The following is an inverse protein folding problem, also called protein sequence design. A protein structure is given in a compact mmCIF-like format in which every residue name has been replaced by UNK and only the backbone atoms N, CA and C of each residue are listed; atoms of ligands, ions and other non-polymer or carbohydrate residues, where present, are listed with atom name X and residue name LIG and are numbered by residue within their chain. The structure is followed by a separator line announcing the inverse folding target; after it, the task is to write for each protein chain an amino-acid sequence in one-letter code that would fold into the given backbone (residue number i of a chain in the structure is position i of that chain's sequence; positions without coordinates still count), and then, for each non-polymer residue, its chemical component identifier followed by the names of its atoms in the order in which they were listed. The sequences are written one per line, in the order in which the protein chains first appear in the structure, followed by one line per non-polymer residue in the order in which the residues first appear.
data_IF_548209783840
#
_entry.id   IF_548209783840
#
_cell.length_a   1.000
_cell.length_b   1.000
_cell.length_c   1.000
_cell.angle_alpha   90.00
_cell.angle_beta   90.00
_cell.angle_gamma   90.00
#
_symmetry.space_group_name_H-M   'P 1'
#
loop_
_entity.id
_entity.type
_entity.pdbx_description
1 polymer ?
#
# COMPACT_ATOMS: atom_id res chain seq x y z
N UNK A 1 -4.64 -63.47 50.87
CA UNK A 1 -3.80 -62.21 50.50
C UNK A 1 -3.51 -61.29 51.39
N UNK A 2 -2.39 -61.12 51.72
CA UNK A 2 -2.06 -59.93 53.09
C UNK A 2 -2.15 -58.70 52.73
N UNK A 3 -3.06 -57.94 52.93
CA UNK A 3 -3.36 -56.58 52.87
C UNK A 3 -2.60 -55.89 51.81
N UNK A 4 -1.18 -56.15 52.85
CA UNK A 4 0.08 -54.75 52.32
C UNK A 4 0.48 -55.42 50.77
N UNK A 5 0.14 -57.42 50.29
CA UNK A 5 0.74 -57.58 49.34
C UNK A 5 0.08 -57.14 48.16
N UNK A 6 -1.90 -56.91 48.23
CA UNK A 6 -2.56 -56.24 47.58
C UNK A 6 -2.40 -54.89 47.09
N UNK A 7 -1.86 -54.11 48.36
CA UNK A 7 -2.01 -52.46 48.06
C UNK A 7 -0.20 -52.75 47.52
N UNK A 8 0.78 -53.22 47.27
CA UNK A 8 1.80 -53.48 46.75
C UNK A 8 1.80 -53.88 45.06
N UNK A 9 0.80 -55.15 44.80
CA UNK A 9 0.70 -55.08 43.77
C UNK A 9 -0.38 -54.20 43.16
N UNK A 10 -1.45 -53.54 43.41
CA UNK A 10 -1.95 -52.35 43.13
C UNK A 10 -1.31 -51.05 42.66
N UNK A 11 -0.27 -50.84 43.63
CA UNK A 11 0.68 -50.09 43.08
C UNK A 11 1.73 -50.54 41.84
N UNK A 12 2.65 -51.54 41.89
CA UNK A 12 2.83 -51.71 40.79
C UNK A 12 2.02 -51.80 39.45
N UNK A 13 0.77 -52.12 39.69
CA UNK A 13 0.04 -52.41 38.66
C UNK A 13 0.19 -50.56 38.05
N UNK A 14 -0.31 -49.73 39.00
CA UNK A 14 -0.33 -48.33 38.17
C UNK A 14 0.72 -47.79 38.10
N UNK A 15 1.98 -48.02 38.49
CA UNK A 15 3.10 -47.90 37.55
C UNK A 15 3.73 -48.16 36.54
N UNK A 16 3.07 -49.68 36.13
CA UNK A 16 2.93 -49.84 34.84
C UNK A 16 2.00 -49.74 33.64
N UNK A 17 1.40 -49.14 34.19
CA UNK A 17 -0.13 -48.40 33.32
C UNK A 17 0.83 -47.55 33.10
N UNK A 18 1.14 -46.62 33.79
CA UNK A 18 1.83 -45.17 33.91
C UNK A 18 2.67 -45.20 33.19
N UNK A 19 3.71 -46.23 33.04
CA UNK A 19 4.97 -46.76 31.89
C UNK A 19 4.30 -46.76 30.92
N UNK A 20 3.48 -48.05 30.45
CA UNK A 20 3.44 -48.16 29.21
C UNK A 20 2.40 -47.12 28.58
N UNK A 21 1.77 -45.99 29.63
CA UNK A 21 0.90 -44.78 28.82
C UNK A 21 2.00 -43.73 28.05
N UNK A 22 3.35 -43.78 29.22
CA UNK A 22 4.29 -43.15 28.52
C UNK A 22 5.12 -43.35 27.78
N UNK A 23 5.61 -44.79 27.88
CA UNK A 23 5.40 -45.69 26.56
C UNK A 23 4.86 -45.96 25.31
N UNK A 24 3.40 -45.51 25.32
CA UNK A 24 3.03 -45.33 23.99
C UNK A 24 2.81 -44.12 23.50
N UNK A 25 2.82 -43.05 24.75
CA UNK A 25 2.82 -41.66 23.83
C UNK A 25 4.13 -41.62 23.63
N UNK A 26 5.44 -41.69 24.15
CA UNK A 26 6.66 -41.30 23.48
C UNK A 26 7.11 -42.36 22.34
N UNK A 27 6.51 -43.77 22.22
CA UNK A 27 6.83 -44.64 20.86
C UNK A 27 6.32 -44.71 19.93
N UNK A 28 5.36 -43.55 19.96
CA UNK A 28 3.81 -43.50 19.03
C UNK A 28 3.08 -42.52 18.80
N UNK A 29 2.82 -41.60 19.57
CA UNK A 29 2.55 -40.71 19.53
C UNK A 29 3.41 -39.53 18.97
N UNK A 30 4.66 -39.13 19.59
CA UNK A 30 5.67 -38.45 19.50
C UNK A 30 5.93 -38.42 17.82
N UNK A 31 5.52 -39.46 17.32
CA UNK A 31 6.15 -39.53 15.84
C UNK A 31 5.24 -39.95 14.21
N UNK A 32 3.90 -39.15 14.82
CA UNK A 32 2.49 -38.53 14.11
C UNK A 32 2.81 -37.38 13.85
N UNK A 33 2.35 -37.07 12.23
CA UNK A 33 2.69 -35.66 11.36
C UNK A 33 1.23 -34.90 12.46
N UNK A 34 0.10 -35.29 13.59
CA UNK A 34 -0.32 -34.24 14.15
C UNK A 34 0.56 -33.98 15.67
N UNK A 35 1.18 -34.89 15.96
CA UNK A 35 2.12 -34.28 17.03
C UNK A 35 3.45 -33.11 16.60
N UNK A 36 4.00 -33.30 15.60
CA UNK A 36 4.87 -32.04 14.63
C UNK A 36 4.40 -31.28 14.08
N UNK A 37 3.03 -31.30 14.07
CA UNK A 37 1.77 -29.63 14.63
C UNK A 37 1.78 -29.16 15.40
N UNK A 38 1.49 -30.12 16.48
CA UNK A 38 1.44 -29.15 17.44
C UNK A 38 2.63 -29.01 18.49
N UNK A 39 4.16 -30.01 17.83
CA UNK A 39 5.43 -28.85 18.35
C UNK A 39 5.66 -27.71 17.64
N UNK A 40 5.43 -27.62 16.22
CA UNK A 40 5.29 -26.17 15.53
C UNK A 40 4.84 -25.39 16.23
N UNK A 41 3.67 -25.24 16.99
CA UNK A 41 2.44 -24.64 17.57
C UNK A 41 2.94 -24.11 18.45
N UNK A 42 3.51 -25.26 19.12
CA UNK A 42 4.16 -24.49 20.50
C UNK A 42 5.56 -24.15 20.15
N UNK A 43 6.69 -24.14 19.47
CA UNK A 43 7.41 -23.73 18.86
C UNK A 43 7.44 -21.66 18.35
N UNK A 44 6.16 -21.60 17.91
CA UNK A 44 5.85 -20.56 18.05
C UNK A 44 5.34 -19.48 18.86
N UNK A 45 4.84 -20.38 19.57
CA UNK A 45 4.51 -19.62 20.92
C UNK A 45 5.41 -19.04 21.89
N UNK A 46 6.50 -20.32 22.56
CA UNK A 46 7.18 -19.67 23.13
C UNK A 46 8.71 -19.34 22.26
N UNK A 47 8.29 -18.69 21.48
CA UNK A 47 9.61 -18.07 20.61
C UNK A 47 10.94 -18.54 20.10
N UNK A 48 10.80 -19.95 19.83
CA UNK A 48 11.70 -20.59 19.39
C UNK A 48 11.79 -21.21 18.40
N UNK A 49 12.88 -20.21 17.49
CA UNK A 49 12.79 -20.27 15.85
C UNK A 49 13.96 -21.65 15.51
N UNK A 50 14.40 -22.21 16.19
CA UNK A 50 15.37 -23.66 15.86
C UNK A 50 14.18 -24.92 15.96
N UNK A 51 13.68 -24.79 16.92
CA UNK A 51 12.52 -25.99 16.88
C UNK A 51 11.29 -25.52 16.12
N UNK A 52 11.40 -24.43 15.49
CA UNK A 52 10.12 -24.07 14.44
C UNK A 52 10.49 -24.60 12.77
N UNK A 53 12.17 -24.27 12.78
CA UNK A 53 12.61 -25.16 11.51
C UNK A 53 13.20 -26.20 11.25
N UNK A 54 13.26 -26.71 12.96
CA UNK A 54 12.58 -28.55 12.97
C UNK A 54 11.51 -29.41 12.26
N UNK A 55 10.58 -28.27 12.55
CA UNK A 55 8.90 -29.03 11.33
C UNK A 55 8.66 -28.58 10.43
N UNK A 56 9.57 -27.73 9.91
CA UNK A 56 9.42 -26.50 8.71
C UNK A 56 10.76 -26.64 8.06
N UNK A 57 10.87 -27.10 6.71
CA UNK A 57 11.34 -26.85 5.73
C UNK A 57 11.11 -25.75 4.84
N UNK A 58 11.33 -24.81 5.54
CA UNK A 58 11.25 -23.20 4.79
C UNK A 58 11.88 -22.91 3.31
N UNK A 59 13.13 -23.79 3.19
CA UNK A 59 13.60 -23.65 2.26
C UNK A 59 12.95 -24.07 0.74
N UNK A 60 12.51 -25.33 1.20
CA UNK A 60 11.52 -26.22 0.48
C UNK A 60 10.23 -25.58 -0.25
N UNK A 61 9.80 -25.49 1.29
CA UNK A 61 8.13 -24.57 1.12
C UNK A 61 7.98 -23.85 0.45
N UNK A 62 9.38 -22.68 0.51
CA UNK A 62 9.03 -21.24 0.07
C UNK A 62 9.57 -21.30 -1.75
N UNK A 63 10.54 -22.05 -2.20
CA UNK A 63 10.68 -22.10 -3.46
C UNK A 63 9.55 -22.89 -4.53
N UNK A 64 8.73 -23.69 -3.56
CA UNK A 64 7.96 -24.36 -4.40
C UNK A 64 6.93 -23.55 -4.17
N UNK A 65 6.32 -22.35 -3.16
CA UNK A 65 5.12 -21.44 -3.08
C UNK A 65 5.71 -20.58 -4.39
N UNK A 66 7.05 -20.04 -4.14
CA UNK A 66 7.62 -19.29 -5.86
C UNK A 66 7.35 -19.38 -6.86
N UNK A 67 7.56 -21.02 -6.93
CA UNK A 67 7.46 -21.26 -8.44
C UNK A 67 5.68 -21.58 -8.98
N UNK A 68 4.74 -21.56 -8.10
CA UNK A 68 3.48 -21.71 -8.19
C UNK A 68 3.21 -20.24 -8.51
N UNK A 69 3.51 -19.35 -7.56
CA UNK A 69 3.26 -17.86 -7.50
C UNK A 69 3.90 -17.05 -8.77
N UNK A 70 4.72 -17.68 -9.19
CA UNK A 70 5.35 -17.43 -10.76
C UNK A 70 4.74 -17.75 -11.74
N UNK A 71 3.97 -18.87 -11.55
CA UNK A 71 3.24 -18.96 -13.02
C UNK A 71 1.83 -17.86 -12.60
N UNK A 72 1.82 -17.71 -11.89
CA UNK A 72 0.41 -16.63 -11.35
C UNK A 72 0.30 -14.95 -11.92
N UNK A 73 1.69 -14.51 -11.93
CA UNK A 73 2.31 -13.36 -11.94
C UNK A 73 2.48 -13.19 -13.86
N UNK A 74 1.90 -11.52 -13.65
CA UNK A 74 2.14 -11.25 -15.10
C UNK A 74 3.70 -11.17 -15.45
N UNK A 75 4.18 -11.51 -16.35
CA UNK A 75 5.46 -11.94 -16.86
C UNK A 75 6.79 -10.49 -16.71
N UNK A 76 5.62 -9.15 -17.20
CA UNK A 76 6.40 -7.65 -16.81
C UNK A 76 6.36 -6.96 -15.76
N UNK A 77 5.51 -7.71 -14.92
CA UNK A 77 5.52 -7.17 -13.23
C UNK A 77 6.79 -7.33 -12.65
N UNK A 78 6.84 -5.92 -11.97
CA UNK A 78 7.77 -5.86 -11.10
C UNK A 78 7.75 -6.79 -10.04
N UNK A 79 6.80 -7.32 -9.56
CA UNK A 79 6.49 -8.41 -8.87
C UNK A 79 7.13 -9.76 -9.03
N UNK A 80 7.35 -10.07 -10.25
CA UNK A 80 7.81 -10.99 -11.14
C UNK A 80 9.17 -11.69 -10.51
N UNK A 81 9.40 -10.29 -11.26
CA UNK A 81 11.12 -10.13 -11.07
C UNK A 81 11.73 -10.50 -9.23
N UNK A 82 11.06 -10.01 -8.41
CA UNK A 82 11.13 -10.19 -6.77
C UNK A 82 11.21 -12.05 -6.65
N UNK A 83 10.23 -12.26 -7.66
CA UNK A 83 10.32 -13.73 -7.34
C UNK A 83 11.40 -14.54 -8.00
N UNK A 84 12.04 -14.10 -9.26
CA UNK A 84 12.75 -15.11 -10.08
C UNK A 84 14.05 -14.48 -9.63
N UNK A 85 14.50 -13.45 -8.96
CA UNK A 85 15.93 -12.89 -8.52
C UNK A 85 16.25 -13.80 -7.24
N UNK A 86 15.05 -14.51 -6.31
CA UNK A 86 14.79 -15.08 -4.87
C UNK A 86 14.50 -13.92 -3.87
N UNK A 87 14.78 -12.83 -4.09
CA UNK A 87 14.45 -11.41 -2.88
C UNK A 87 12.92 -11.84 -2.14
N UNK A 88 12.09 -12.41 -2.87
CA UNK A 88 10.90 -12.75 -2.12
C UNK A 88 11.20 -14.19 -1.30
N UNK A 89 11.74 -14.99 -1.95
CA UNK A 89 12.14 -16.12 -1.08
C UNK A 89 12.74 -16.03 0.27
N UNK A 90 13.80 -14.78 -0.12
CA UNK A 90 14.73 -14.37 1.51
C UNK A 90 13.95 -13.70 2.40
N UNK A 91 13.40 -12.51 1.69
CA UNK A 91 12.36 -11.83 2.83
C UNK A 91 11.18 -12.42 3.34
N UNK A 92 10.97 -13.31 2.83
CA UNK A 92 9.98 -13.84 3.49
C UNK A 92 10.61 -15.17 4.46
N UNK A 93 11.48 -15.46 4.28
CA UNK A 93 11.83 -16.49 5.29
C UNK A 93 12.45 -15.81 6.51
N UNK A 94 13.20 -14.69 6.36
CA UNK A 94 13.47 -13.47 7.17
C UNK A 94 12.20 -13.01 8.02
N UNK A 95 11.59 -13.00 7.67
CA UNK A 95 10.00 -12.20 8.27
C UNK A 95 9.28 -12.93 9.22
N UNK A 96 9.34 -14.32 8.16
CA UNK A 96 8.76 -15.64 9.14
C UNK A 96 9.34 -15.90 10.68
N UNK A 97 10.69 -15.99 10.31
CA UNK A 97 11.55 -16.70 11.66
C UNK A 97 11.67 -15.23 12.63
N UNK A 98 11.45 -13.80 11.90
CA UNK A 98 11.17 -12.86 12.91
C UNK A 98 9.61 -12.64 13.51
N UNK A 99 8.60 -12.82 12.69
CA UNK A 99 7.16 -13.74 13.74
C UNK A 99 7.68 -14.63 14.53
N UNK A 100 8.15 -16.19 14.03
CA UNK A 100 8.31 -16.60 15.39
C UNK A 100 8.68 -15.97 16.81
N UNK A 101 10.12 -15.86 16.31
CA UNK A 101 10.65 -14.70 17.78
C UNK A 101 10.17 -13.61 18.49
N UNK A 102 8.96 -12.99 17.83
CA UNK A 102 8.55 -11.32 17.92
C UNK A 102 7.08 -11.54 18.44
N UNK A 103 6.34 -12.29 18.31
CA UNK A 103 5.01 -13.31 17.61
C UNK A 103 4.11 -11.82 17.13
N UNK A 104 5.01 -10.96 15.74
CA UNK A 104 4.52 -9.79 15.22
C UNK A 104 5.67 -9.70 13.70
N UNK A 105 4.87 -9.36 12.92
CA UNK A 105 5.57 -8.91 11.96
C UNK A 105 6.54 -7.77 11.68
N UNK A 106 7.40 -7.98 11.12
CA UNK A 106 8.33 -6.70 10.65
C UNK A 106 7.78 -5.38 10.72
N UNK A 107 7.89 -4.74 11.60
CA UNK A 107 7.26 -2.82 11.40
C UNK A 107 8.08 -2.73 9.90
N UNK A 108 7.02 -2.45 9.19
CA UNK A 108 7.73 -0.90 8.24
C UNK A 108 7.91 0.02 8.53
N UNK A 109 9.17 0.91 8.18
CA UNK A 109 9.70 2.20 8.61
C UNK A 109 8.98 2.81 7.35
N UNK A 110 8.36 2.25 6.23
CA UNK A 110 7.79 2.61 4.62
C UNK A 110 6.86 1.45 3.70
N UNK A 111 5.64 2.03 3.78
CA UNK A 111 5.01 0.88 2.78
C UNK A 111 5.27 1.40 0.71
N UNK A 112 5.74 0.21 0.84
CA UNK A 112 6.67 0.15 -0.83
C UNK A 112 6.03 -0.70 -1.73
N UNK A 113 6.79 -1.03 -2.42
CA UNK A 113 5.62 -1.83 -3.63
C UNK A 113 6.10 -3.17 -3.06
N UNK A 114 7.15 -4.06 -2.74
CA UNK A 114 7.80 -4.92 -2.43
C UNK A 114 6.48 -5.44 -1.16
N UNK A 115 6.47 -4.70 -0.01
CA UNK A 115 5.68 -4.77 0.95
C UNK A 115 4.33 -4.95 0.56
N UNK A 116 3.25 -3.86 -0.45
CA UNK A 116 2.20 -4.45 -0.55
C UNK A 116 1.97 -5.23 -1.62
N UNK A 117 2.67 -5.74 -2.05
CA UNK A 117 3.08 -7.61 -2.81
C UNK A 117 2.96 -8.28 -1.75
N UNK A 118 3.48 -8.46 -0.95
CA UNK A 118 3.67 -9.50 0.44
C UNK A 118 2.11 -9.31 0.84
N UNK A 119 1.38 -8.24 0.89
CA UNK A 119 0.01 -8.11 1.27
C UNK A 119 -1.00 -8.17 0.52
N UNK A 120 -0.50 -8.81 -0.63
CA UNK A 120 -1.59 -9.16 -1.81
C UNK A 120 -1.44 -10.45 -1.63
N UNK A 121 -0.37 -11.06 -1.22
CA UNK A 121 -0.26 -12.84 -1.31
C UNK A 121 -0.67 -13.01 0.37
N UNK A 122 -1.12 -12.16 0.86
CA UNK A 122 -1.53 -12.49 2.33
C UNK A 122 -0.52 -13.05 3.20
N UNK A 123 0.68 -13.12 2.62
CA UNK A 123 1.58 -13.10 3.59
C UNK A 123 1.76 -12.54 5.42
N UNK A 124 1.80 -11.72 5.46
CA UNK A 124 1.15 -10.76 6.60
C UNK A 124 0.09 -10.61 6.97
N UNK A 125 -0.85 -11.10 6.47
CA UNK A 125 -2.75 -10.97 6.56
C UNK A 125 -3.01 -12.05 6.84
N UNK A 126 -2.53 -13.27 6.56
CA UNK A 126 -3.05 -14.07 7.31
C UNK A 126 -3.28 -14.98 8.71
N UNK A 127 -4.11 -14.91 9.25
CA UNK A 127 -4.23 -15.66 10.51
C UNK A 127 -4.47 -17.13 10.45
N UNK A 128 -4.00 -17.58 11.25
CA UNK A 128 -4.38 -19.43 11.45
C UNK A 128 -5.36 -19.20 12.97
N UNK A 129 -7.04 -19.11 12.81
CA UNK A 129 -7.98 -19.32 13.43
C UNK A 129 -7.79 -20.53 14.28
N UNK A 130 -7.55 -21.59 13.71
CA UNK A 130 -7.68 -22.79 13.81
C UNK A 130 -7.12 -23.56 13.20
N UNK A 131 -6.43 -24.54 13.63
CA UNK A 131 -5.81 -26.03 13.25
C UNK A 131 -6.80 -27.12 13.58
N UNK A 132 -7.82 -27.06 12.24
CA UNK A 132 -8.59 -28.15 12.09
C UNK A 132 -7.83 -28.64 11.57
N UNK A 133 -7.67 -30.73 11.93
CA UNK A 133 -7.42 -31.76 11.36
C UNK A 133 -8.50 -32.32 10.28
N UNK A 134 -8.72 -31.94 8.81
CA UNK A 134 -9.99 -32.16 8.42
C UNK A 134 -9.91 -33.72 7.71
N UNK A 135 -8.59 -34.41 7.89
CA UNK A 135 -9.04 -35.90 8.07
C UNK A 135 -8.82 -36.27 9.35
N UNK A 136 -9.04 -37.19 10.67
CA UNK A 136 -9.39 -37.37 11.55
C UNK A 136 -7.72 -38.45 11.72
N UNK A 137 -7.19 -39.02 10.79
CA UNK A 137 -5.94 -39.56 10.17
C UNK A 137 -5.02 -38.44 9.51
N UNK A 138 -3.84 -38.10 9.38
CA UNK A 138 -3.14 -37.69 7.95
C UNK A 138 -3.11 -38.93 7.22
N UNK A 139 -3.22 -38.69 5.82
CA UNK A 139 -3.21 -39.54 4.32
C UNK A 139 -1.86 -39.94 4.72
N UNK A 140 -1.12 -40.80 5.44
CA UNK A 140 0.22 -41.93 5.03
C UNK A 140 0.09 -41.91 3.50
N UNK A 141 0.41 -41.38 2.18
CA UNK A 141 1.52 -42.11 1.44
C UNK A 141 2.58 -42.74 1.46
N UNK A 142 2.48 -43.70 1.26
CA UNK A 142 3.73 -44.70 1.06
C UNK A 142 3.82 -44.39 -0.63
N UNK A 143 5.27 -43.51 -1.18
CA UNK A 143 5.64 -44.33 -2.43
C UNK A 143 6.00 -45.39 -3.11
N UNK A 144 4.73 -46.61 -3.83
CA UNK A 144 5.37 -47.47 -4.19
C UNK A 144 6.28 -47.25 -4.97
N UNK A 145 7.50 -47.90 -4.96
CA UNK A 145 9.03 -48.29 -6.25
C UNK A 145 8.12 -48.96 -6.65
N UNK A 146 8.26 -48.30 -8.56
CA UNK A 146 7.96 -49.22 -9.29
C UNK A 146 9.14 -50.61 -9.01
N UNK A 147 9.21 -51.83 -9.45
CA UNK A 147 9.66 -52.94 -9.30
C UNK A 147 11.21 -52.76 -10.23
N UNK A 148 11.54 -51.50 -10.52
CA UNK A 148 12.89 -51.57 -11.10
C UNK A 148 13.98 -50.05 -10.66
N UNK A 149 13.21 -48.94 -10.26
CA UNK A 149 13.35 -47.87 -10.25
C UNK A 149 13.27 -47.06 -8.41
N UNK A 150 14.73 -46.79 -7.81
CA UNK A 150 14.78 -45.66 -7.16
C UNK A 150 14.64 -46.46 -5.43
N UNK A 151 15.04 -46.23 -4.42
CA UNK A 151 14.44 -46.24 -3.32
C UNK A 151 13.51 -45.64 -3.01
N UNK A 152 12.08 -46.51 -2.28
CA UNK A 152 10.96 -45.67 -1.93
C UNK A 152 11.51 -44.85 -1.13
N UNK A 153 10.94 -43.11 -1.34
CA UNK A 153 10.85 -42.40 -0.63
C UNK A 153 10.54 -42.32 0.62
N UNK A 154 11.13 -41.28 1.44
CA UNK A 154 10.45 -40.92 2.89
C UNK A 154 9.22 -41.02 3.28
N UNK A 155 8.27 -41.87 3.66
CA UNK A 155 6.55 -41.89 4.53
C UNK A 155 6.63 -40.50 4.18
N UNK A 156 5.48 -40.05 3.06
CA UNK A 156 4.42 -38.55 3.07
C UNK A 156 3.22 -38.85 3.52
N UNK A 157 2.82 -37.46 4.18
CA UNK A 157 1.63 -37.38 5.04
C UNK A 157 1.43 -35.86 4.57
N UNK A 158 -0.83 -36.00 3.91
CA UNK A 158 -1.06 -34.25 3.87
C UNK A 158 -2.04 -34.08 5.40
N UNK A 159 -1.93 -32.73 5.42
CA UNK A 159 -1.99 -32.28 6.70
C UNK A 159 -3.23 -31.19 6.43
N UNK A 160 -4.47 -31.02 6.73
CA UNK A 160 -5.45 -30.18 6.20
C UNK A 160 -5.70 -29.08 7.05
N UNK A 161 -5.36 -27.58 7.20
CA UNK A 161 -5.56 -26.49 8.19
C UNK A 161 -6.53 -25.78 7.96
N UNK A 162 -7.43 -25.18 9.04
CA UNK A 162 -8.23 -23.95 8.24
C UNK A 162 -7.48 -22.45 8.36
N UNK A 163 -6.92 -21.85 7.27
CA UNK A 163 -6.46 -20.62 7.97
C UNK A 163 -7.85 -19.39 7.64
N UNK A 164 -7.85 -18.55 8.14
CA UNK A 164 -8.41 -17.24 7.70
C UNK A 164 -7.88 -16.20 7.41
N UNK A 165 -8.14 -15.57 6.30
CA UNK A 165 -7.43 -14.61 5.50
C UNK A 165 -8.62 -13.09 5.62
N UNK A 166 -8.53 -12.26 6.54
CA UNK A 166 -9.41 -10.92 6.15
C UNK A 166 -9.93 -10.55 4.94
N UNK A 167 -8.65 -10.76 4.27
CA UNK A 167 -9.60 -9.93 2.67
C UNK A 167 -10.14 -10.88 1.51
N UNK A 168 -10.06 -12.67 2.20
CA UNK A 168 -11.06 -13.31 1.64
C UNK A 168 -12.44 -12.90 2.44
N UNK A 169 -12.19 -12.64 3.46
CA UNK A 169 -13.47 -12.26 4.09
C UNK A 169 -14.10 -14.16 4.81
N UNK A 170 -13.64 -15.26 4.74
CA UNK A 170 -14.13 -16.46 4.90
C UNK A 170 -12.50 -17.23 5.29
N UNK A 171 -12.83 -18.40 5.79
CA UNK A 171 -11.86 -19.48 5.66
C UNK A 171 -11.12 -20.42 4.29
N UNK A 172 -9.93 -20.67 4.45
CA UNK A 172 -9.35 -21.08 3.56
C UNK A 172 -9.49 -22.24 4.22
N UNK A 173 -8.64 -23.67 3.55
CA UNK A 173 -8.47 -24.97 3.64
C UNK A 173 -7.30 -25.22 2.89
N UNK A 174 -5.87 -25.09 3.98
CA UNK A 174 -4.54 -25.05 2.97
C UNK A 174 -4.44 -26.87 3.62
N UNK A 175 -3.59 -27.37 2.42
CA UNK A 175 -3.34 -28.53 2.33
C UNK A 175 -1.20 -28.60 2.24
N UNK A 176 -1.01 -29.03 4.07
CA UNK A 176 0.24 -29.32 3.76
C UNK A 176 0.96 -30.48 3.86
N UNK A 177 1.93 -30.67 2.74
CA UNK A 177 2.57 -31.93 2.44
C UNK A 177 3.86 -31.64 3.56
N UNK A 178 3.50 -33.21 4.19
CA UNK A 178 5.11 -33.59 5.36
C UNK A 178 5.92 -34.65 4.85
N UNK A 179 7.00 -34.61 5.20
CA UNK A 179 7.92 -35.79 5.54
C UNK A 179 8.19 -36.14 6.57
N UNK A 180 8.47 -37.71 6.87
CA UNK A 180 9.25 -38.39 7.98
C UNK A 180 10.79 -38.12 7.74
N UNK A 181 11.35 -37.30 8.73
CA UNK A 181 12.36 -37.49 9.08
C UNK A 181 12.84 -38.80 9.25
N UNK A 182 14.64 -39.01 9.24
CA UNK A 182 15.31 -39.73 10.07
C UNK A 182 14.88 -40.11 11.71
N UNK A 183 15.08 -38.79 12.22
CA UNK A 183 14.44 -38.92 13.73
C UNK A 183 12.89 -39.44 14.28
N UNK A 184 12.44 -39.53 13.02
CA UNK A 184 11.14 -39.73 12.84
C UNK A 184 10.08 -38.79 12.82
N UNK A 185 10.60 -37.89 13.24
CA UNK A 185 9.49 -36.85 13.24
C UNK A 185 8.72 -36.13 11.86
N UNK A 186 8.08 -35.33 11.42
CA UNK A 186 7.76 -34.97 10.44
C UNK A 186 7.69 -33.18 10.13
N UNK A 187 8.25 -33.34 8.52
CA UNK A 187 8.67 -32.23 8.52
C UNK A 187 7.83 -31.73 7.62
N UNK A 188 6.98 -30.26 7.76
CA UNK A 188 6.34 -29.55 6.49
C UNK A 188 7.46 -28.80 5.12
N UNK A 189 7.37 -29.55 4.19
CA UNK A 189 7.81 -29.27 3.04
C UNK A 189 7.24 -28.23 1.47
N UNK A 190 5.97 -28.40 1.92
CA UNK A 190 5.13 -28.24 0.78
C UNK A 190 3.88 -27.63 0.89
N UNK A 191 2.85 -26.68 0.35
CA UNK A 191 1.43 -26.44 0.48
C UNK A 191 0.72 -26.77 -1.14
N UNK A 192 0.13 -27.83 -1.26
CA UNK A 192 0.00 -28.80 -2.31
C UNK A 192 -1.10 -27.75 -3.13
N UNK A 193 -2.11 -27.15 -2.43
CA UNK A 193 -2.77 -25.96 -3.10
C UNK A 193 -2.18 -24.16 -2.83
N UNK A 194 -1.37 -24.28 -3.06
CA UNK A 194 -1.07 -23.19 -2.38
C UNK A 194 -0.97 -22.26 -3.92
N UNK A 195 -1.12 -22.44 -4.72
CA UNK A 195 -1.58 -21.83 -6.16
C UNK A 195 -2.63 -21.11 -5.87
N UNK A 196 -3.60 -22.34 -5.84
CA UNK A 196 -5.71 -22.21 -5.22
C UNK A 196 -5.19 -20.76 -4.51
N UNK A 197 -4.55 -21.20 -3.29
CA UNK A 197 -4.80 -20.34 -2.49
C UNK A 197 -4.56 -18.56 -3.08
N UNK A 198 -3.76 -18.66 -3.28
CA UNK A 198 -2.50 -16.68 -3.82
C UNK A 198 -3.65 -16.94 -5.09
N UNK A 199 -4.08 -17.57 -6.38
CA UNK A 199 -4.87 -16.97 -7.33
C UNK A 199 -6.63 -16.79 -6.78
N UNK A 200 -6.46 -17.56 -5.75
CA UNK A 200 -8.33 -16.59 -4.73
C UNK A 200 -7.84 -15.60 -4.59
N UNK A 201 -6.55 -15.03 -3.53
CA UNK A 201 -6.59 -14.01 -2.94
C UNK A 201 -6.42 -12.77 -3.95
N UNK A 202 -5.68 -13.19 -5.05
CA UNK A 202 -5.19 -12.18 -6.28
C UNK A 202 -6.50 -11.47 -6.11
N UNK A 203 -7.00 -12.35 -6.88
CA UNK A 203 -8.44 -12.13 -7.89
C UNK A 203 -9.33 -11.09 -6.99
N UNK A 204 -9.47 -11.82 -5.82
CA UNK A 204 -10.26 -10.39 -4.71
C UNK A 204 -9.47 -9.55 -4.19
N UNK A 205 -8.24 -9.34 -4.07
CA UNK A 205 -7.35 -8.17 -3.74
C UNK A 205 -7.43 -7.45 -5.11
N UNK A 206 -7.88 -7.61 -6.53
CA UNK A 206 -7.51 -6.76 -7.84
C UNK A 206 -9.18 -6.45 -7.91
N UNK A 207 -10.15 -7.14 -7.41
CA UNK A 207 -11.56 -6.68 -7.27
C UNK A 207 -11.58 -5.49 -6.30
N UNK A 208 -11.03 -5.84 -4.95
CA UNK A 208 -11.15 -4.55 -4.30
C UNK A 208 -10.44 -3.04 -4.47
N UNK A 209 -9.07 -3.51 -4.66
CA UNK A 209 -8.09 -2.75 -5.31
C UNK A 209 -8.72 -1.76 -6.68
N UNK A 210 -9.68 -2.44 -7.34
CA UNK A 210 -10.17 -1.54 -8.63
C UNK A 210 -11.03 -0.84 -8.03
N UNK A 211 -12.13 -1.17 -7.20
CA UNK A 211 -13.21 -0.41 -6.28
C UNK A 211 -12.69 0.89 -6.02
N UNK A 212 -11.58 0.38 -5.08
CA UNK A 212 -10.76 1.56 -4.22
C UNK A 212 -10.30 2.40 -5.18
N UNK A 213 -9.28 2.16 -6.26
CA UNK A 213 -9.15 3.01 -7.59
C UNK A 213 -10.14 3.99 -7.93
N UNK A 214 -11.22 2.99 -8.32
CA UNK A 214 -12.65 3.87 -9.18
C UNK A 214 -12.82 4.83 -7.65
N UNK A 215 -13.26 4.63 -7.15
CA UNK A 215 -13.41 5.94 -5.92
C UNK A 215 -12.58 6.86 -5.55
N UNK A 216 -10.99 6.57 -5.65
CA UNK A 216 -10.24 7.55 -5.49
C UNK A 216 -10.00 8.50 -6.22
N UNK A 217 -10.57 7.79 -8.06
CA UNK A 217 -10.01 8.51 -8.84
C UNK A 217 -11.35 9.46 -9.06
N UNK A 218 -12.45 9.04 -8.25
CA UNK A 218 -13.51 9.46 -8.83
C UNK A 218 -13.70 11.39 -7.60
N UNK A 219 -12.98 10.99 -6.63
CA UNK A 219 -12.53 12.15 -5.73
C UNK A 219 -11.70 12.71 -6.14
N UNK A 220 -10.56 12.57 -6.97
CA UNK A 220 -9.09 13.34 -7.08
C UNK A 220 -10.27 14.13 -8.36
N UNK A 221 -10.75 13.58 -9.20
CA UNK A 221 -11.73 14.22 -10.27
C UNK A 221 -12.93 15.42 -10.03
N UNK A 222 -13.58 15.10 -8.79
CA UNK A 222 -14.30 16.03 -8.41
C UNK A 222 -13.36 17.46 -7.89
N UNK A 223 -12.61 17.26 -6.83
CA UNK A 223 -11.66 17.98 -6.34
C UNK A 223 -11.26 18.86 -7.69
N UNK A 224 -10.64 18.29 -8.64
CA UNK A 224 -9.80 18.95 -9.84
C UNK A 224 -11.63 19.84 -10.45
N UNK A 225 -12.49 19.55 -11.00
CA UNK A 225 -13.35 19.62 -11.32
C UNK A 225 -13.64 21.67 -10.29
N UNK A 226 -13.85 21.10 -9.13
CA UNK A 226 -13.89 22.45 -8.38
C UNK A 226 -12.69 23.56 -8.14
N UNK A 227 -11.86 22.70 -7.98
CA UNK A 227 -10.50 23.84 -8.19
C UNK A 227 -10.24 24.27 -9.84
N UNK A 228 -10.58 23.65 -10.76
CA UNK A 228 -10.59 24.42 -12.31
C UNK A 228 -12.39 25.76 -12.04
N UNK A 229 -13.45 25.56 -11.41
CA UNK A 229 -14.45 26.27 -11.13
C UNK A 229 -13.79 27.79 -10.24
N UNK A 230 -12.92 26.74 -9.31
CA UNK A 230 -12.51 28.36 -8.43
C UNK A 230 -11.85 29.13 -9.34
N UNK A 231 -11.05 28.77 -10.08
CA UNK A 231 -9.84 29.39 -11.08
C UNK A 231 -10.66 30.21 -11.76
N UNK A 232 -11.93 29.77 -12.32
CA UNK A 232 -12.71 30.62 -12.89
C UNK A 232 -13.14 31.54 -12.26
N UNK A 233 -13.74 31.59 -11.02
CA UNK A 233 -14.35 32.42 -10.55
C UNK A 233 -13.39 33.53 -9.64
N UNK A 234 -12.11 33.30 -9.61
CA UNK A 234 -11.37 33.60 -9.03
C UNK A 234 -9.83 33.52 -9.58
N UNK A 235 -9.54 34.33 -10.85
CA UNK A 235 -7.98 34.00 -11.72
C UNK A 235 -6.94 34.57 -11.24
N UNK A 236 -6.88 35.16 -10.02
CA UNK A 236 -5.66 36.06 -9.19
C UNK A 236 -5.51 34.95 -8.26
N UNK A 237 -4.48 34.57 -7.35
CA UNK A 237 -4.24 33.87 -6.32
C UNK A 237 -3.87 34.53 -5.25
N UNK A 238 -5.17 35.26 -4.06
CA UNK A 238 -4.96 35.62 -3.01
C UNK A 238 -5.64 34.89 -1.86
N UNK A 239 -5.49 35.63 -0.66
CA UNK A 239 -6.21 34.75 0.60
C UNK A 239 -7.65 34.30 0.48
N UNK A 240 -7.92 34.85 -0.07
CA UNK A 240 -9.82 34.61 -0.50
C UNK A 240 -9.37 33.03 -1.24
N UNK A 241 -8.64 33.00 -2.09
CA UNK A 241 -8.44 32.12 -3.18
C UNK A 241 -7.76 30.52 -2.53
N UNK A 242 -6.90 30.82 -1.32
CA UNK A 242 -6.35 29.87 -0.71
C UNK A 242 -6.95 29.12 0.18
N UNK A 243 -7.87 30.29 0.62
CA UNK A 243 -8.71 29.92 2.01
C UNK A 243 -10.21 28.94 1.65
N UNK A 244 -10.27 29.18 0.24
CA UNK A 244 -11.71 28.58 -1.03
C UNK A 244 -10.68 26.88 -1.33
N UNK A 245 -9.64 27.55 -1.68
CA UNK A 245 -8.55 25.76 -2.12
C UNK A 245 -8.59 25.35 -1.22
N UNK A 246 -7.94 25.39 0.16
CA UNK A 246 -7.76 24.61 1.27
C UNK A 246 -9.36 24.03 1.70
N UNK A 247 -10.49 24.75 1.61
CA UNK A 247 -11.77 24.02 1.54
C UNK A 247 -12.17 22.86 0.56
N UNK A 248 -11.24 22.90 -0.55
CA UNK A 248 -12.16 21.76 -1.81
C UNK A 248 -10.73 20.60 -1.10
N UNK A 249 -9.46 20.92 -0.85
CA UNK A 249 -8.95 19.44 -0.07
C UNK A 249 -9.38 19.05 0.89
N UNK A 250 -9.63 19.92 1.87
CA UNK A 250 -9.86 19.49 3.19
C UNK A 250 -11.45 18.06 3.03
N UNK A 251 -12.50 18.95 1.87
CA UNK A 251 -13.30 18.14 1.26
C UNK A 251 -13.30 16.96 0.43
N UNK A 252 -12.32 16.75 -0.14
CA UNK A 252 -10.90 15.58 -1.05
C UNK A 252 -10.70 14.72 0.34
N UNK A 253 -9.86 15.08 1.09
CA UNK A 253 -9.23 14.41 2.48
C UNK A 253 -10.16 13.58 2.81
N UNK A 254 -11.80 14.18 3.38
CA UNK A 254 -12.45 13.48 4.35
C UNK A 254 -13.08 12.49 3.17
N UNK A 255 -13.72 12.60 1.97
CA UNK A 255 -14.05 12.08 1.07
C UNK A 255 -12.98 10.79 0.45
N UNK A 256 -11.79 10.91 1.08
CA UNK A 256 -10.72 9.95 0.91
C UNK A 256 -10.91 8.86 2.43
N UNK A 257 -10.56 9.78 3.54
CA UNK A 257 -10.58 9.19 4.57
C UNK A 257 -11.87 7.76 4.95
N UNK A 258 -12.83 8.56 4.37
CA UNK A 258 -13.94 7.56 4.52
C UNK A 258 -13.99 6.02 3.73
N UNK A 259 -12.78 6.21 2.52
CA UNK A 259 -12.63 5.08 2.23
C UNK A 259 -12.15 3.74 3.06
N UNK A 260 -12.78 2.66 2.66
CA UNK A 260 -12.01 1.55 3.66
C UNK A 260 -11.15 1.19 2.30
N UNK A 261 -9.90 1.30 2.55
CA UNK A 261 -8.75 0.88 1.85
C UNK A 261 -8.28 -0.16 2.03
N UNK A 262 -8.10 -1.06 0.87
CA UNK A 262 -8.10 -2.37 0.58
C UNK A 262 -6.36 -2.89 1.32
N UNK A 263 -5.83 -4.21 1.31
CA UNK A 263 -4.85 -4.25 1.45
C UNK A 263 -3.90 -4.00 0.74
N UNK A 264 -4.27 -4.17 -0.90
CA UNK A 264 -3.20 -4.08 -2.19
C UNK A 264 -3.56 -2.88 -2.67
N UNK A 265 -4.28 -1.83 -1.61
CA UNK A 265 -4.38 -0.45 -1.52
C UNK A 265 -3.63 0.50 -0.43
N UNK A 266 -2.90 -0.21 0.47
CA UNK A 266 -1.77 1.04 1.60
C UNK A 266 -1.10 1.48 0.60
N UNK A 267 -0.01 1.58 -0.09
CA UNK A 267 1.18 2.40 -0.86
C UNK A 267 0.00 3.36 -1.75
N UNK A 268 -1.33 2.89 -2.48
CA UNK A 268 -1.75 4.49 -2.98
C UNK A 268 -2.19 5.64 -2.09
N UNK A 269 -2.36 4.45 -0.78
CA UNK A 269 -3.20 5.39 0.77
C UNK A 269 -1.87 6.21 1.00
N UNK A 270 -0.76 5.77 1.11
CA UNK A 270 0.67 6.51 1.33
C UNK A 270 0.72 7.36 0.67
N UNK A 271 0.63 7.46 -0.86
CA UNK A 271 0.94 8.43 -1.55
C UNK A 271 -0.03 9.31 -1.84
N UNK A 272 -1.42 9.17 -1.32
CA UNK A 272 -2.26 9.88 -0.94
C UNK A 272 -2.35 11.06 0.11
N UNK A 273 -1.71 10.05 1.51
CA UNK A 273 -1.42 10.79 2.27
C UNK A 273 -0.16 12.22 1.92
N UNK A 274 0.83 11.64 1.56
CA UNK A 274 2.07 12.52 1.21
C UNK A 274 1.05 13.42 0.34
N UNK A 275 0.17 13.53 -0.50
CA UNK A 275 -0.65 14.33 -1.52
C UNK A 275 -1.18 15.47 -0.39
N UNK A 276 -1.58 15.12 0.70
CA UNK A 276 -2.49 15.95 1.50
C UNK A 276 -1.61 16.63 2.02
N UNK A 277 0.06 16.70 2.78
CA UNK A 277 0.93 17.32 2.99
C UNK A 277 1.31 17.79 2.01
N UNK A 278 1.67 17.86 0.79
CA UNK A 278 2.30 18.42 -0.19
C UNK A 278 1.35 19.83 -0.64
N UNK A 279 0.18 19.66 -0.31
CA UNK A 279 -0.85 20.57 -1.00
C UNK A 279 -1.13 21.73 0.32
N UNK A 280 -0.62 21.66 1.31
CA UNK A 280 -0.95 22.19 2.56
C UNK A 280 0.56 23.19 2.79
N UNK A 281 1.66 22.50 2.47
CA UNK A 281 2.76 22.99 2.07
C UNK A 281 2.84 24.35 1.36
N UNK A 282 2.41 23.93 0.10
CA UNK A 282 2.36 24.90 -1.33
C UNK A 282 1.23 25.60 -1.04
N UNK A 283 0.26 25.44 -0.05
CA UNK A 283 -0.36 26.68 0.26
C UNK A 283 -0.60 27.82 1.20
N UNK A 284 0.82 27.57 2.54
CA UNK A 284 1.52 28.09 2.89
C UNK A 284 2.89 28.73 1.85
N UNK A 285 3.21 28.45 1.22
CA UNK A 285 4.22 29.19 0.37
C UNK A 285 3.71 30.39 -0.53
N UNK A 286 2.38 29.88 -1.22
CA UNK A 286 1.51 30.70 -1.57
C UNK A 286 1.25 32.12 -0.76
N UNK A 287 0.69 31.69 0.29
CA UNK A 287 0.21 32.38 1.72
C UNK A 287 1.48 33.58 1.65
N UNK A 288 2.79 32.80 1.96
CA UNK A 288 3.97 33.67 2.19
C UNK A 288 4.02 34.84 0.93
N UNK A 289 3.91 34.41 -0.27
CA UNK A 289 4.08 35.23 -1.66
C UNK A 289 2.79 36.03 -1.61
N UNK A 290 1.82 35.93 -1.44
CA UNK A 290 1.20 36.74 -1.73
C UNK A 290 1.12 38.26 -0.24
N UNK A 291 1.50 37.31 1.01
CA UNK A 291 1.80 38.47 2.18
C UNK A 291 3.25 39.32 1.76
N UNK A 292 3.74 38.38 0.79
CA UNK A 292 5.19 39.41 0.74
C UNK A 292 5.17 40.24 -0.32
N UNK A 293 3.85 39.88 -1.21
CA UNK A 293 3.77 40.92 -2.26
C UNK A 293 2.75 42.35 -1.84
N UNK A 294 2.00 42.33 -0.25
CA UNK A 294 1.06 43.23 0.15
C UNK A 294 2.18 43.77 0.92
N UNK A 295 3.42 43.57 1.61
CA UNK A 295 4.58 44.36 1.95
C UNK A 295 4.83 45.06 1.12
N UNK A 296 5.44 44.64 -0.01
CA UNK A 296 6.13 45.38 -1.30
C UNK A 296 5.53 46.73 -1.31
N UNK A 297 3.66 46.36 -1.45
CA UNK A 297 2.97 47.11 -1.97
C UNK A 297 2.78 48.39 -0.67
N UNK A 298 2.72 47.86 0.35
CA UNK A 298 2.23 48.86 1.47
C UNK A 298 4.24 49.80 1.56
N UNK A 299 4.99 48.82 1.43
CA UNK A 299 6.22 49.99 1.32
C UNK A 299 6.27 51.24 0.50
N UNK A 300 5.96 50.56 -1.15
CA UNK A 300 5.93 51.80 -2.11
C UNK A 300 5.35 52.99 -1.54
N UNK A 301 3.98 52.68 -1.01
CA UNK A 301 3.14 53.51 -0.61
C UNK A 301 3.67 54.21 0.28
N UNK A 302 3.89 53.62 1.13
CA UNK A 302 4.88 54.61 2.05
C UNK A 302 6.00 55.33 1.87
N UNK A 303 6.87 54.90 0.77
CA UNK A 303 7.55 55.55 -0.15
C UNK A 303 7.19 56.77 -0.49
N UNK A 304 6.24 56.89 -0.68
CA UNK A 304 5.79 57.83 -1.53
C UNK A 304 5.32 58.60 -1.06
N UNK A 305 4.51 58.93 0.36
CA UNK A 305 4.32 59.59 1.28
C UNK A 305 5.65 59.92 2.07
N UNK A 306 6.66 59.42 2.20
CA UNK A 306 7.51 59.83 2.54
C UNK A 306 8.01 60.90 1.66
N UNK A 307 8.76 60.53 0.69
CA UNK A 307 8.94 61.69 -0.41
C UNK A 307 8.34 62.67 -0.56
N UNK A 308 7.01 62.77 0.02
CA UNK A 308 6.18 63.94 -0.35
C UNK A 308 6.77 64.91 0.96
N UNK A 309 6.90 64.27 1.98
CA UNK A 309 7.02 65.29 3.14
C UNK A 309 8.22 65.32 3.18
N UNK A 310 9.41 64.75 3.02
CA UNK A 310 10.94 65.10 2.32
C UNK A 310 10.79 66.42 1.32
N UNK A 311 10.02 66.53 0.67
CA UNK A 311 10.00 67.69 -0.14
C UNK A 311 9.63 68.84 0.76
N UNK A 312 8.82 69.05 1.10
CA UNK A 312 8.24 69.40 1.96
C UNK A 312 8.84 70.16 3.17
N UNK A 313 9.72 68.97 3.82
CA UNK A 313 10.74 69.03 4.90
C UNK A 313 12.19 70.13 3.92
N UNK A 314 12.28 69.46 2.84
CA UNK A 314 13.37 70.32 2.07
C UNK A 314 12.84 71.81 1.24
N UNK A 315 11.58 72.38 1.40
CA UNK A 315 11.47 73.34 1.28
C UNK A 315 11.70 74.06 2.11
N UNK A 316 11.34 73.44 3.22
CA UNK A 316 11.64 74.73 5.23
C UNK A 316 12.83 74.10 5.30
N UNK A 317 14.14 73.86 4.37
CA UNK A 317 15.51 74.15 5.08
C UNK A 317 15.72 73.33 5.99
N UNK A 318 15.17 72.30 6.17
CA UNK A 318 15.51 70.99 6.95
C UNK A 318 16.11 69.64 5.81
N UNK A 319 17.56 69.71 6.69
CA UNK A 319 18.35 68.38 6.05
C UNK A 319 17.47 67.20 6.37
N UNK A 320 17.48 66.34 4.99
CA UNK A 320 16.51 64.82 5.14
C UNK A 320 17.71 63.76 5.14
N UNK A 321 17.44 62.60 5.96
CA UNK A 321 18.65 61.62 5.72
C UNK A 321 17.96 60.87 5.07
N UNK A 322 19.29 60.09 4.25
CA UNK A 322 18.53 58.85 3.61
C UNK A 322 18.58 57.53 4.18
N UNK A 323 17.32 56.78 3.76
CA UNK A 323 16.99 55.48 4.79
C UNK A 323 17.28 54.18 4.12
N UNK A 324 17.16 53.54 5.18
CA UNK A 324 17.76 51.86 4.37
C UNK A 324 16.17 51.18 3.96
N UNK A 325 16.56 50.57 2.72
CA UNK A 325 15.59 49.68 2.31
C UNK A 325 15.76 48.44 2.62
N UNK A 326 14.62 48.01 3.10
CA UNK A 326 14.60 46.08 2.63
C UNK A 326 15.14 45.40 1.81
N UNK A 327 15.77 44.37 1.47
CA UNK A 327 16.07 43.67 0.45
C UNK A 327 14.71 42.88 -0.22
N UNK A 328 13.63 43.14 -0.67
CA UNK A 328 12.84 42.67 -1.10
C UNK A 328 13.22 41.46 -1.96
N UNK A 329 14.15 42.45 -2.97
CA UNK A 329 14.56 41.02 -3.83
C UNK A 329 15.14 39.91 -3.39
N UNK A 330 15.92 39.84 -2.69
CA UNK A 330 16.82 38.54 -1.92
C UNK A 330 15.19 37.92 -1.41
N UNK A 331 14.28 38.69 -0.74
CA UNK A 331 13.18 37.89 -0.12
C UNK A 331 12.30 37.05 -1.44
N UNK A 332 12.17 37.82 -2.47
CA UNK A 332 11.66 37.17 -3.50
C UNK A 332 12.06 35.89 -4.26
N UNK A 333 13.36 36.15 -4.10
CA UNK A 333 14.02 34.91 -4.66
C UNK A 333 13.63 33.61 -4.10
N UNK A 334 14.06 34.22 -2.56
CA UNK A 334 13.61 32.71 -1.98
C UNK A 334 12.40 32.35 -1.88
N UNK A 335 10.80 33.02 -1.59
CA UNK A 335 9.73 32.85 -1.40
C UNK A 335 9.43 32.08 -2.77
N UNK A 336 10.32 32.17 -4.25
CA UNK A 336 10.27 31.58 -5.15
C UNK A 336 10.39 30.38 -5.49
N UNK A 337 11.71 30.04 -5.47
CA UNK A 337 12.60 28.93 -5.21
C UNK A 337 11.71 28.05 -4.43
N UNK A 338 10.95 28.68 -3.06
CA UNK A 338 10.07 27.88 -1.85
C UNK A 338 8.78 27.18 -2.99
N UNK A 339 8.19 28.03 -3.48
CA UNK A 339 6.86 27.43 -4.51
C UNK A 339 7.27 26.51 -5.59
N UNK A 340 8.48 26.52 -6.59
CA UNK A 340 8.67 26.24 -7.11
C UNK A 340 9.03 24.68 -6.72
N UNK A 341 9.88 24.44 -5.61
CA UNK A 341 10.25 22.88 -4.77
C UNK A 341 8.79 22.24 -4.61
N UNK A 342 7.70 22.37 -3.89
CA UNK A 342 6.41 22.51 -4.04
C UNK A 342 5.77 21.76 -4.78
N UNK A 343 6.03 22.77 -5.95
CA UNK A 343 5.05 22.32 -6.87
C UNK A 343 6.03 21.48 -7.88
N UNK A 344 7.17 21.12 -7.57
CA UNK A 344 7.92 20.12 -8.39
C UNK A 344 7.41 18.36 -7.39
N UNK A 345 7.63 18.80 -6.25
CA UNK A 345 6.67 18.01 -5.24
C UNK A 345 5.84 17.09 -5.27
N UNK A 346 4.85 18.18 -6.00
CA UNK A 346 3.68 18.06 -6.33
C UNK A 346 3.36 17.08 -7.72
N UNK A 347 3.86 17.96 -8.56
CA UNK A 347 3.59 17.19 -10.27
C UNK A 347 4.46 15.50 -9.89
N UNK A 348 5.60 15.40 -9.15
CA UNK A 348 6.30 14.06 -8.92
C UNK A 348 4.93 13.42 -8.55
N UNK A 349 4.61 13.56 -7.08
CA UNK A 349 3.50 12.27 -6.19
C UNK A 349 2.47 12.44 -7.28
N UNK A 350 1.79 13.08 -7.90
CA UNK A 350 0.74 13.05 -8.49
C UNK A 350 1.27 11.95 -10.24
N UNK A 351 2.38 12.24 -10.63
CA UNK A 351 2.88 11.04 -11.47
C UNK A 351 3.09 9.68 -10.89
N UNK A 352 3.34 9.62 -9.36
CA UNK A 352 3.23 8.14 -9.05
C UNK A 352 1.48 7.52 -8.64
N UNK A 353 0.99 8.03 -8.45
CA UNK A 353 -0.04 8.11 -8.42
C UNK A 353 -1.03 7.50 -9.55
N UNK A 354 -0.44 8.56 -10.50
CA UNK A 354 -0.80 7.85 -12.10
C UNK A 354 -0.75 6.38 -12.52
N UNK A 355 0.65 6.20 -12.31
CA UNK A 355 1.03 4.68 -12.44
C UNK A 355 0.36 3.62 -11.64
N UNK A 356 -0.36 4.22 -10.76
CA UNK A 356 -1.39 3.13 -10.11
C UNK A 356 -2.98 3.14 -10.41
N UNK A 357 -3.32 4.24 -10.58
CA UNK A 357 -4.62 4.71 -11.14
C UNK A 357 -4.72 4.70 -12.44
N UNK A 358 -4.25 4.54 -13.35
CA UNK A 358 -4.13 4.78 -14.90
C UNK A 358 -4.42 5.66 -15.49
N UNK A 359 -4.16 6.07 -16.39
CA UNK A 359 -5.32 7.11 -18.08
C UNK A 359 -6.49 6.30 -17.78
N UNK A 360 -7.53 7.67 -17.83
CA UNK A 360 -9.34 6.92 -17.50
C UNK A 360 -9.71 6.25 -18.68
N UNK A 361 -9.63 5.98 -19.75
CA UNK A 361 -10.04 5.15 -21.13
C UNK A 361 -10.93 4.25 -21.00
N UNK A 362 -10.63 2.93 -19.64
CA UNK A 362 -11.53 2.02 -19.52
C UNK A 362 -12.55 2.22 -18.69
N UNK A 363 -13.04 3.56 -18.33
CA UNK A 363 -14.65 4.08 -17.40
C UNK A 363 -15.44 3.74 -18.71
N UNK A 364 -15.32 2.40 -19.55
CA UNK A 364 -16.36 2.07 -20.83
C UNK A 364 -17.50 2.50 -19.63
N UNK A 365 -18.90 3.30 -19.72
CA UNK A 365 -19.71 4.27 -19.87
C UNK A 365 -20.85 2.76 -19.53
N UNK A 366 -20.51 2.29 -18.46
CA UNK A 366 -21.97 1.43 -17.59
C UNK A 366 -22.27 2.42 -16.06
N UNK A 367 -22.75 3.51 -16.31
CA UNK A 367 -23.11 4.40 -15.41
C UNK A 367 -23.84 5.36 -15.59
N UNK A 368 -24.02 6.02 -16.66
CA UNK A 368 -24.82 7.06 -16.85
C UNK A 368 -25.89 7.08 -18.43
N UNK A 369 -25.52 6.29 -19.08
CA UNK A 369 -26.59 5.90 -20.82
C UNK A 369 -27.33 4.81 -20.82
N UNK A 370 -27.79 4.00 -19.81
CA UNK A 370 -28.54 3.32 -19.97
C UNK A 370 -29.63 3.04 -19.61
N UNK A 371 -29.98 4.96 -19.20
CA UNK A 371 -31.31 5.63 -18.79
C UNK A 371 -31.70 6.43 -19.83
N UNK A 372 -31.93 6.08 -21.14
CA UNK A 372 -32.79 6.18 -22.15
C UNK A 372 -32.13 7.29 -23.10
N UNK A 373 -31.46 6.98 -24.21
CA UNK A 373 -31.57 7.53 -25.90
C UNK A 373 -32.72 8.24 -26.05
N UNK A 374 -32.72 8.75 -26.73
CA UNK A 374 -34.17 9.67 -27.38
C UNK A 374 -34.31 11.25 -26.83
N UNK A 375 -33.92 12.74 -27.17
CA UNK A 375 -33.80 12.91 -28.63
C UNK A 375 -32.51 13.66 -29.10
N UNK A 376 -31.64 13.35 -29.42
CA UNK A 376 -31.26 13.78 -31.06
C UNK A 376 -31.53 15.08 -31.46
N UNK A 377 -30.48 15.35 -32.13
CA UNK A 377 -30.39 16.30 -33.22
C UNK A 377 -30.63 17.53 -33.53
N UNK A 378 -30.56 18.53 -33.25
CA UNK A 378 -30.25 20.29 -33.15
C UNK A 378 -29.51 20.90 -32.03
N UNK A 379 -27.96 21.22 -32.66
CA UNK A 379 -27.93 22.41 -33.59
C UNK A 379 -26.45 22.03 -33.76
N UNK A 380 -25.92 21.91 -34.99
CA UNK A 380 -24.52 21.98 -35.46
C UNK A 380 -24.08 23.41 -34.85
N UNK A 381 -22.60 23.26 -35.47
CA UNK A 381 -21.95 23.97 -36.34
C UNK A 381 -20.88 25.47 -36.05
N UNK A 382 -19.66 25.55 -35.65
CA UNK A 382 -18.83 26.48 -36.34
C UNK A 382 -18.55 27.71 -35.96
N UNK A 383 -16.94 28.19 -35.76
CA UNK A 383 -16.52 28.86 -36.73
C UNK A 383 -15.12 28.58 -35.73
N UNK A 384 -13.85 28.94 -36.53
CA UNK A 384 -12.01 29.22 -36.13
C UNK A 384 -11.75 31.47 -36.67
N UNK A 385 -10.99 31.54 -36.46
CA UNK A 385 -9.19 31.36 -35.83
C UNK A 385 -8.57 32.39 -35.51
N UNK A 386 -7.63 32.82 -34.11
CA UNK A 386 -6.58 33.30 -34.74
C UNK A 386 -5.80 34.82 -34.51
N UNK A 387 -4.37 35.23 -33.69
CA UNK A 387 -3.91 36.27 -34.17
C UNK A 387 -2.72 36.26 -32.91
N UNK A 388 -1.34 36.34 -33.43
CA UNK A 388 -0.15 36.47 -32.48
C UNK A 388 -0.09 37.72 -32.00
N UNK A 389 1.37 37.57 -30.93
CA UNK A 389 1.87 38.38 -30.10
C UNK A 389 1.70 39.96 -29.57
N UNK A 390 2.10 40.14 -28.40
CA UNK A 390 2.80 40.93 -27.48
C UNK A 390 3.20 41.08 -26.14
N UNK A 391 5.03 41.05 -26.20
CA UNK A 391 5.49 41.03 -24.89
C UNK A 391 5.08 42.41 -23.74
N UNK A 392 4.83 41.47 -22.66
CA UNK A 392 4.43 42.66 -21.26
C UNK A 392 5.15 41.61 -20.62
N UNK A 393 6.41 41.94 -19.80
CA UNK A 393 6.92 40.99 -18.51
C UNK A 393 5.79 41.48 -17.61
N UNK A 394 5.10 40.94 -16.65
CA UNK A 394 4.37 41.36 -15.60
C UNK A 394 4.75 40.26 -14.92
N UNK A 395 5.87 40.32 -13.65
CA UNK A 395 6.06 39.40 -12.74
C UNK A 395 5.31 39.17 -11.81
N UNK A 396 4.56 38.21 -11.67
CA UNK A 396 3.39 37.73 -9.99
C UNK A 396 4.03 36.32 -10.27
N UNK A 397 4.78 35.40 -9.47
CA UNK A 397 4.84 33.85 -9.35
C UNK A 397 3.50 33.62 -9.33
N UNK A 398 2.46 34.33 -8.34
CA UNK A 398 0.90 34.16 -7.95
C UNK A 398 0.25 34.74 -8.95
N UNK A 399 0.11 34.05 -9.81
CA UNK A 399 -1.45 33.52 -10.86
C UNK A 399 -1.53 32.79 -11.34
N UNK A 400 -3.13 32.30 -11.76
CA UNK A 400 -3.38 31.09 -11.41
C UNK A 400 -2.90 29.99 -12.42
N UNK A 401 -2.61 30.41 -13.85
CA UNK A 401 -1.58 29.75 -14.94
C UNK A 401 -0.17 28.93 -14.28
N UNK A 402 0.31 29.28 -12.95
CA UNK A 402 1.07 28.33 -12.50
C UNK A 402 0.66 27.56 -10.96
N UNK A 403 -0.37 27.01 -11.16
CA UNK A 403 -1.07 26.80 -10.33
C UNK A 403 -0.70 24.83 -10.72
N UNK A 404 -0.60 23.76 -9.37
CA UNK A 404 -0.50 22.68 -10.52
C UNK A 404 -1.94 22.35 -10.90
N UNK A 405 -2.05 21.49 -11.79
CA UNK A 405 -3.50 20.79 -12.01
C UNK A 405 -3.35 19.65 -11.26
N UNK A 406 -5.07 19.79 -10.06
CA UNK A 406 -5.19 19.17 -9.21
C UNK A 406 -5.43 17.28 -9.75
N UNK A 407 -5.93 17.05 -10.91
CA UNK A 407 -5.95 15.48 -10.90
C UNK A 407 -4.99 15.47 -11.88
N UNK A 408 -4.28 14.39 -12.22
CA UNK A 408 -3.45 13.33 -13.54
C UNK A 408 -3.98 13.54 -14.54
N UNK A 409 -4.67 13.97 -14.57
CA UNK A 409 -5.65 13.77 -16.24
C UNK A 409 -5.08 14.88 -17.32
N UNK A 410 -4.47 14.62 -18.60
CA UNK A 410 -4.53 15.16 -19.86
C UNK A 410 -5.67 14.71 -20.52
N UNK A 411 -6.31 16.56 -20.53
CA UNK A 411 -7.10 16.00 -21.89
C UNK A 411 -6.51 16.47 -23.63
N UNK A 412 -6.37 15.24 -24.26
CA UNK A 412 -6.03 15.78 -24.91
C UNK A 412 -6.91 16.59 -26.48
N UNK A 413 -6.39 17.95 -26.84
CA UNK A 413 -7.34 18.89 -28.20
C UNK A 413 -6.44 18.07 -29.05
N UNK A 414 -8.19 17.06 -29.17
CA UNK A 414 -8.29 16.36 -30.56
C UNK A 414 -8.75 17.69 -31.09
N UNK A 415 -7.80 18.02 -32.13
CA UNK A 415 -8.30 18.87 -34.36
C UNK A 415 -8.98 17.56 -34.48
N UNK A 416 -10.42 18.07 -35.54
CA UNK A 416 -10.72 17.35 -36.23
C UNK A 416 -9.83 17.23 -38.10
N UNK A 417 -9.92 16.22 -38.40
CA UNK A 417 -9.30 15.94 -39.55
C UNK A 417 -9.82 17.15 -40.85
N UNK A 418 -9.43 17.53 -41.64
CA UNK A 418 -9.55 18.19 -43.07
C UNK A 418 -9.75 17.11 -43.87
#
# INVERSE_FOLDING_TARGET
MNYKGALIIGIFLEILLAGAAAAFYFLYYVHTPAYSMNALQSAVHNHNAEEFQKYVDLDALLNKGANDLSNLIEMDSPDKQMILDGSLVQQTKEDILYFVTNEKWPKEEDVSQATAFQDKIGLRTMFVRKVEYVSKDPVIELEEGDEEAEPAGPPTATVAVRVFEPNYGDSFVLKFKMRQMEDETWQIYDILNYAEFVDALIKQNERDMKRYVDKVRTNLKNTEDKFAELKKKMPEINKDWIIEAEKIMKESCEGLDELKVPVAGKHLESLLDQRKSIFYDMMDDYYASVNHQEKVEDYKKLQEELMKRDEERKKQGIKVKKRREPNFEAMATRINEQVSESNKRWEENKAEIAKIIGPSEEVRARGVRAMRNNDDAAVRAANYPGADAEVGMDFSPVRAENLPEVSVYNEEKTSPPR
#
